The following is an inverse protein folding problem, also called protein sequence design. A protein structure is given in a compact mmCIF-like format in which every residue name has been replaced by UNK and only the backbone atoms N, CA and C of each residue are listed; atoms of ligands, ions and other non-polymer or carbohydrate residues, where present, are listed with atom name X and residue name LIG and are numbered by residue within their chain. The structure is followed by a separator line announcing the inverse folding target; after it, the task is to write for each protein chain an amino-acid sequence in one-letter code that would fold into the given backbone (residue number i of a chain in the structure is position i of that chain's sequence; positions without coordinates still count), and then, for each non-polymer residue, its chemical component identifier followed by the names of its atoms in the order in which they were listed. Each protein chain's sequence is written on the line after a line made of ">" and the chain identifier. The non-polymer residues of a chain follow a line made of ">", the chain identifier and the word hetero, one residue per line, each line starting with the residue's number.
data_IF_939796268977
#
_entry.id   IF_939796268977
#
_cell.length_a   1.000
_cell.length_b   1.000
_cell.length_c   1.000
_cell.angle_alpha   90.00
_cell.angle_beta   90.00
_cell.angle_gamma   90.00
#
_symmetry.space_group_name_H-M   'P 1'
#
loop_
_entity.id
_entity.type
_entity.pdbx_description
1 polymer ?
#
# COMPACT_ATOMS: atom_id res chain seq x y z
N UNK A 1 3.03 11.37 -13.99
CA UNK A 1 3.17 10.45 -13.57
C UNK A 1 1.35 9.90 -13.44
N UNK A 2 0.88 9.14 -13.93
CA UNK A 2 -0.50 9.12 -13.75
C UNK A 2 -0.78 8.35 -12.80
N UNK A 3 -1.69 8.21 -11.69
CA UNK A 3 -1.89 7.46 -11.02
C UNK A 3 -4.12 6.84 -10.81
N UNK A 4 -4.08 5.86 -10.88
CA UNK A 4 -5.64 5.29 -11.06
C UNK A 4 -5.72 4.97 -9.73
N UNK A 5 -6.88 5.63 -9.13
CA UNK A 5 -7.61 5.15 -8.01
C UNK A 5 -9.34 4.97 -7.86
N UNK A 6 -9.32 3.60 -7.45
CA UNK A 6 -10.79 2.97 -7.45
C UNK A 6 -11.35 4.07 -5.93
N UNK A 7 -12.43 4.71 -6.02
CA UNK A 7 -13.15 4.64 -4.65
C UNK A 7 -14.68 4.32 -5.08
N UNK A 8 -14.76 3.85 -3.94
CA UNK A 8 -16.36 3.04 -3.98
C UNK A 8 -16.66 3.37 -2.82
N UNK A 9 -17.92 3.05 -2.60
CA UNK A 9 -18.79 2.82 -1.18
C UNK A 9 -18.86 1.42 -0.67
N UNK A 10 -18.71 1.03 0.37
CA UNK A 10 -18.73 -0.23 1.44
C UNK A 10 -18.80 -0.66 0.54
N UNK A 11 -18.77 -2.14 0.86
CA UNK A 11 -19.09 -3.84 0.00
C UNK A 11 -19.81 -3.44 -1.55
N UNK A 12 -19.57 -2.36 -2.02
CA UNK A 12 -19.79 -2.30 -3.73
C UNK A 12 -18.67 -3.14 -4.40
N UNK A 13 -17.66 -4.59 -3.51
CA UNK A 13 -16.78 -5.10 -5.01
C UNK A 13 -15.36 -4.80 -5.19
N UNK A 14 -14.93 -3.49 -3.81
CA UNK A 14 -13.60 -3.60 -4.08
C UNK A 14 -13.24 -4.05 -3.94
N UNK A 15 -12.94 -5.20 -2.79
CA UNK A 15 -12.48 -6.61 -2.63
C UNK A 15 -12.18 -7.36 -3.66
N UNK A 16 -13.00 -7.71 -4.89
CA UNK A 16 -13.11 -7.95 -6.36
C UNK A 16 -12.14 -7.51 -7.21
N UNK A 17 -12.12 -6.33 -7.25
CA UNK A 17 -11.10 -5.44 -7.78
C UNK A 17 -9.62 -5.58 -7.56
N UNK A 18 -9.11 -5.60 -6.34
CA UNK A 18 -8.45 -5.15 -5.52
C UNK A 18 -7.95 -7.17 -5.72
N UNK A 19 -8.51 -8.09 -5.63
CA UNK A 19 -8.23 -9.19 -5.75
C UNK A 19 -7.84 -9.23 -7.44
N UNK A 20 -8.51 -9.05 -8.20
CA UNK A 20 -8.34 -8.98 -9.99
C UNK A 20 -7.17 -8.30 -10.21
N UNK A 21 -6.70 -7.01 -9.87
CA UNK A 21 -5.54 -6.60 -10.38
C UNK A 21 -4.27 -6.75 -9.41
N UNK A 22 -4.19 -7.68 -8.11
CA UNK A 22 -3.63 -8.30 -7.46
C UNK A 22 -3.13 -9.42 -7.78
N UNK A 23 -4.49 -10.14 -8.97
CA UNK A 23 -3.96 -11.50 -9.48
C UNK A 23 -3.26 -11.30 -10.44
N UNK A 24 -3.08 -10.00 -11.18
CA UNK A 24 -2.78 -9.80 -12.43
C UNK A 24 -1.56 -8.71 -12.96
N UNK A 25 -1.24 -8.91 -11.63
CA UNK A 25 0.26 -7.76 -11.42
C UNK A 25 1.30 -8.03 -12.28
N UNK A 26 1.02 -9.08 -12.51
CA UNK A 26 2.85 -9.39 -13.84
C UNK A 26 2.26 -8.83 -14.57
N UNK A 27 0.86 -9.34 -15.30
CA UNK A 27 0.61 -8.67 -16.72
C UNK A 27 0.27 -7.02 -16.50
N UNK A 28 -0.06 -6.65 -15.86
CA UNK A 28 -0.15 -5.14 -15.36
C UNK A 28 1.33 -4.57 -15.50
N UNK A 29 2.40 -5.46 -15.20
CA UNK A 29 3.53 -5.03 -14.93
C UNK A 29 4.32 -4.66 -16.49
N UNK A 30 4.12 -5.78 -17.19
CA UNK A 30 4.04 -5.94 -18.52
C UNK A 30 4.22 -5.14 -19.04
N UNK A 31 2.92 -4.43 -18.71
CA UNK A 31 2.10 -3.39 -19.63
C UNK A 31 2.39 -1.89 -19.13
N UNK A 32 3.76 -1.63 -18.64
CA UNK A 32 3.55 -1.01 -18.46
C UNK A 32 2.86 0.26 -16.88
N UNK A 33 2.07 -0.94 -16.10
CA UNK A 33 1.03 -0.37 -15.34
C UNK A 33 1.72 -1.44 -13.74
N UNK A 34 1.89 -0.27 -12.71
CA UNK A 34 2.17 -1.30 -11.47
C UNK A 34 0.71 -1.10 -10.29
N UNK A 35 0.52 -2.30 -9.93
CA UNK A 35 0.17 -2.70 -8.49
C UNK A 35 0.87 -3.03 -7.59
N UNK A 36 1.28 -1.73 -6.50
CA UNK A 36 2.09 -1.95 -5.56
C UNK A 36 1.72 -2.32 -4.36
N UNK A 37 2.32 -3.61 -3.77
CA UNK A 37 2.27 -4.50 -3.15
C UNK A 37 2.10 -4.04 -1.70
N UNK A 38 3.54 -3.12 -1.44
CA UNK A 38 4.27 -2.55 -0.27
C UNK A 38 2.89 -1.34 0.24
N UNK A 39 2.48 -0.66 0.09
CA UNK A 39 1.19 0.35 0.73
C UNK A 39 0.08 -0.19 1.10
N UNK A 40 0.04 -1.30 0.07
CA UNK A 40 -1.11 -2.15 0.58
C UNK A 40 -1.60 -3.18 -0.48
N UNK A 41 -1.73 -4.67 -0.08
CA UNK A 41 -2.24 -5.35 -0.80
C UNK A 41 -4.03 -6.42 -0.97
N UNK A 42 -4.41 -6.80 -1.46
CA UNK A 42 -6.12 -7.04 -1.52
C UNK A 42 -6.57 -7.07 -0.46
N UNK A 43 -6.02 -7.88 0.66
CA UNK A 43 -6.78 -8.13 2.13
C UNK A 43 -6.20 -7.47 3.14
N UNK A 44 -5.37 -5.90 2.89
CA UNK A 44 -5.36 -5.00 3.67
C UNK A 44 -4.98 -4.12 3.00
N UNK A 45 -5.33 -2.58 3.48
CA UNK A 45 -4.83 -1.17 2.56
C UNK A 45 -4.13 -0.65 4.00
N UNK A 46 -3.89 -0.99 4.67
CA UNK A 46 -3.60 -0.60 5.97
C UNK A 46 -2.23 0.52 6.02
N UNK A 47 -1.16 -0.20 5.37
CA UNK A 47 -0.23 0.50 5.03
C UNK A 47 -0.26 2.23 4.46
N UNK A 48 -0.89 1.86 3.64
CA UNK A 48 -1.51 2.97 2.83
C UNK A 48 -2.48 4.24 3.74
N UNK A 49 -3.14 3.41 4.51
CA UNK A 49 -4.07 4.52 5.31
C UNK A 49 -3.15 5.07 6.60
N UNK A 50 -2.11 4.09 7.44
CA UNK A 50 -1.17 4.62 7.83
C UNK A 50 -0.43 5.88 7.41
N UNK A 51 0.04 5.69 6.05
CA UNK A 51 1.15 6.81 5.48
C UNK A 51 0.22 8.00 5.63
N UNK A 52 -1.22 8.13 5.95
CA UNK A 52 -2.14 9.30 6.22
C UNK A 52 -1.94 9.95 7.67
N UNK A 53 -1.83 9.03 8.77
CA UNK A 53 -1.74 9.37 9.60
C UNK A 53 -0.97 10.04 10.12
N UNK A 54 -1.00 11.57 10.92
CA UNK A 54 -0.54 13.09 11.19
C UNK A 54 0.00 13.03 12.96
N UNK A 55 -0.82 11.32 13.36
CA UNK A 55 0.12 11.62 15.18
C UNK A 55 0.21 9.79 14.81
N UNK A 56 0.40 9.71 16.10
CA UNK A 56 0.25 8.23 16.86
C UNK A 56 -0.93 7.90 17.09
N UNK A 57 -1.81 6.74 16.87
CA UNK A 57 -2.87 6.74 17.33
C UNK A 57 -2.70 5.50 18.34
N UNK A 58 -3.81 4.68 18.99
CA UNK A 58 -4.17 4.01 19.86
C UNK A 58 -5.11 2.99 19.17
N UNK A 59 -4.84 2.81 17.94
CA UNK A 59 -6.09 1.69 17.05
C UNK A 59 -5.85 0.07 17.05
N UNK A 60 -6.25 -0.74 16.49
CA UNK A 60 -5.54 -2.33 16.16
C UNK A 60 -4.65 -1.80 15.60
N UNK A 61 -4.12 -1.37 14.18
CA UNK A 61 -3.22 -1.22 13.76
C UNK A 61 -1.80 -1.24 14.27
N UNK A 62 -1.68 0.67 14.90
CA UNK A 62 -0.73 -0.08 15.57
C UNK A 62 -0.23 -0.59 16.78
N UNK A 63 -1.45 -0.93 17.81
CA UNK A 63 -1.41 -2.43 18.63
C UNK A 63 -0.78 -4.02 18.04
N UNK A 64 -1.40 -3.99 17.01
CA UNK A 64 -0.71 -5.31 16.60
C UNK A 64 0.52 -5.06 15.64
N UNK A 65 1.23 -3.78 15.39
CA UNK A 65 2.64 -3.55 14.98
C UNK A 65 3.71 -3.33 16.30
N UNK A 66 3.20 -3.26 17.17
CA UNK A 66 3.86 -2.69 18.37
C UNK A 66 4.75 -1.28 18.36
N UNK A 67 3.40 -0.20 17.40
CA UNK A 67 3.79 0.77 17.05
C UNK A 67 3.73 1.96 18.67
N UNK A 68 4.75 2.46 19.76
CA UNK A 68 3.83 3.21 20.71
C UNK A 68 4.65 4.18 21.02
N UNK A 69 5.76 4.56 20.37
CA UNK A 69 6.50 5.37 20.66
C UNK A 69 6.82 6.23 19.10
N UNK A 70 6.53 7.68 19.39
CA UNK A 70 6.90 8.80 18.51
C UNK A 70 7.96 7.95 16.94
N UNK A 71 9.10 7.10 17.44
CA UNK A 71 10.20 6.95 17.46
C UNK A 71 9.73 5.63 16.01
N UNK A 72 8.98 4.87 16.55
CA UNK A 72 8.35 3.38 16.54
C UNK A 72 7.45 4.23 15.38
N UNK A 73 6.66 4.70 15.00
CA UNK A 73 6.35 6.04 14.06
C UNK A 73 6.10 6.47 13.16
N UNK A 74 7.40 7.26 13.25
CA UNK A 74 7.92 7.71 12.52
C UNK A 74 9.16 6.87 11.42
N UNK A 75 9.58 5.60 12.44
CA UNK A 75 10.33 4.58 11.61
C UNK A 75 9.22 3.79 10.76
N UNK A 76 8.24 3.19 11.08
CA UNK A 76 7.32 2.64 10.28
C UNK A 76 7.03 2.98 9.10
N UNK A 77 6.84 4.89 9.68
CA UNK A 77 6.31 5.34 8.47
C UNK A 77 7.00 5.84 6.77
N UNK A 78 8.56 6.15 7.69
CA UNK A 78 9.58 5.77 6.35
C UNK A 78 9.90 4.28 5.91
N UNK A 79 9.50 3.13 6.50
CA UNK A 79 9.71 2.05 6.14
C UNK A 79 8.77 1.68 5.37
N UNK A 80 7.77 2.33 5.48
CA UNK A 80 6.62 2.04 4.58
C UNK A 80 7.04 2.40 3.48
N UNK A 81 7.41 4.00 3.42
CA UNK A 81 7.86 4.43 1.76
C UNK A 81 8.95 4.33 1.46
N UNK A 82 10.15 3.60 2.07
CA UNK A 82 11.33 3.01 1.16
C UNK A 82 11.11 1.80 0.64
N UNK A 83 10.07 0.92 1.32
CA UNK A 83 9.46 0.00 0.30
C UNK A 83 8.65 0.19 -0.81
N UNK A 84 7.97 1.37 -1.03
CA UNK A 84 6.88 1.58 -1.94
C UNK A 84 8.23 2.42 -3.11
N UNK A 85 9.26 2.72 -2.69
CA UNK A 85 9.97 3.31 -3.51
C UNK A 85 11.03 2.76 -4.01
N UNK A 86 11.12 1.43 -3.71
CA UNK A 86 12.53 0.46 -3.83
C UNK A 86 11.50 -0.43 -5.00
N UNK A 87 10.04 -0.63 -4.71
CA UNK A 87 8.65 -1.07 -5.73
C UNK A 87 8.74 -0.91 -7.00
N UNK A 88 8.53 0.61 -6.79
CA UNK A 88 8.40 1.40 -8.17
C UNK A 88 9.82 1.15 -8.90
N UNK A 89 11.16 1.36 -8.16
CA UNK A 89 12.28 1.17 -8.99
C UNK A 89 12.64 0.02 -9.40
N UNK A 90 12.20 -0.89 -9.06
CA UNK A 90 12.16 -2.03 -9.51
C UNK A 90 11.36 -2.39 -11.40
N UNK A 91 10.81 -2.04 -10.75
CA UNK A 91 9.54 -2.49 -12.03
C UNK A 91 9.76 -1.59 -12.98
N UNK A 92 10.46 -0.24 -12.98
CA UNK A 92 11.02 0.51 -14.02
C UNK A 92 12.11 -0.92 -15.08
N UNK A 93 13.43 -1.43 -14.19
CA UNK A 93 14.01 -1.93 -14.68
C UNK A 93 13.42 -3.58 -15.55
N UNK A 94 12.41 -3.65 -15.76
CA UNK A 94 12.55 -4.80 -16.41
C UNK A 94 12.13 -4.19 -17.97
N UNK A 95 12.81 -3.61 -18.64
CA UNK A 95 12.86 -3.70 -19.98
C UNK A 95 13.53 -4.52 -20.32
#
# INVERSE_FOLDING_TARGET
>A
MTAYVHIGTEKTGSTSIQFFLYSNRRLLQRQNMIYPISIGNYSSQWNFTFLAYNNLRNDFYCLSKGIFKKDDFLHHKKDIFLKFKDELLKSKCEK
#
